data_IF_490501077588
#
_entry.id   IF_490501077588
#
_cell.length_a   1.000
_cell.length_b   1.000
_cell.length_c   1.000
_cell.angle_alpha   90.00
_cell.angle_beta   90.00
_cell.angle_gamma   90.00
#
_symmetry.space_group_name_H-M   'P 1'
#
loop_
_entity.id
_entity.type
_entity.pdbx_description
1 polymer ?
#
# COMPACT_ATOMS: atom_id res chain seq x y z
N UNK A 1 -3.56 -21.50 -6.73
CA UNK A 1 -2.75 -20.73 -6.29
C UNK A 1 -2.81 -19.30 -6.92
N UNK A 2 -3.15 -18.31 -6.28
CA UNK A 2 -2.64 -17.10 -7.13
C UNK A 2 -0.97 -16.30 -7.03
N UNK A 3 -1.11 -15.47 -8.14
CA UNK A 3 0.68 -15.33 -7.87
C UNK A 3 0.25 -14.69 -6.59
N UNK A 4 -0.23 -13.70 -6.05
CA UNK A 4 -0.14 -12.66 -4.96
C UNK A 4 0.30 -13.76 -3.92
N UNK A 5 -0.02 -15.01 -3.65
CA UNK A 5 -0.21 -15.91 -3.02
C UNK A 5 1.55 -16.41 -2.74
N UNK A 6 1.63 -16.70 -4.23
CA UNK A 6 3.17 -17.43 -4.61
C UNK A 6 4.59 -16.33 -4.35
N UNK A 7 3.81 -14.96 -4.52
CA UNK A 7 4.88 -13.84 -4.12
C UNK A 7 5.11 -13.85 -2.56
N UNK A 8 4.33 -13.85 -2.29
CA UNK A 8 4.04 -13.20 -0.67
C UNK A 8 4.50 -14.60 0.28
N UNK A 9 4.17 -15.57 -0.33
CA UNK A 9 4.40 -17.40 0.57
C UNK A 9 6.56 -17.62 0.33
N UNK A 10 6.66 -17.06 -1.09
CA UNK A 10 8.55 -16.78 -1.30
C UNK A 10 9.27 -15.46 -0.53
N UNK A 11 8.44 -14.36 -0.25
CA UNK A 11 8.93 -13.56 0.32
C UNK A 11 9.13 -13.51 2.02
N UNK A 12 8.21 -14.58 2.20
CA UNK A 12 7.87 -14.62 3.98
C UNK A 12 9.36 -16.05 4.16
N UNK A 13 9.17 -17.04 3.62
CA UNK A 13 10.18 -17.91 3.74
C UNK A 13 11.54 -17.60 3.16
N UNK A 14 11.82 -16.97 2.08
CA UNK A 14 12.84 -16.00 2.49
C UNK A 14 13.31 -15.32 3.81
N UNK A 15 12.62 -14.61 4.10
CA UNK A 15 12.53 -13.60 5.25
C UNK A 15 12.93 -14.28 6.39
N UNK A 16 12.12 -15.56 6.80
CA UNK A 16 12.09 -16.68 7.62
C UNK A 16 13.58 -17.38 7.83
N UNK A 17 14.13 -18.14 6.65
CA UNK A 17 15.35 -18.94 5.89
C UNK A 17 16.58 -18.18 6.29
N UNK A 18 16.33 -16.85 5.54
CA UNK A 18 17.69 -16.53 4.96
C UNK A 18 17.90 -15.09 5.82
N UNK A 19 17.01 -14.30 6.53
CA UNK A 19 17.18 -12.76 7.31
C UNK A 19 17.85 -12.72 8.00
N UNK A 20 17.83 -11.28 8.47
CA UNK A 20 18.74 -11.28 9.37
C UNK A 20 17.69 -10.71 10.99
N UNK A 21 17.93 -11.44 11.74
CA UNK A 21 17.62 -11.29 13.26
C UNK A 21 18.23 -9.94 13.89
N UNK A 22 17.63 -9.19 14.52
CA UNK A 22 17.47 -7.97 14.90
C UNK A 22 17.24 -8.32 17.01
N UNK A 23 17.18 -9.67 16.88
CA UNK A 23 17.56 -9.94 18.41
C UNK A 23 18.50 -9.49 19.31
N UNK A 24 18.38 -9.16 20.42
CA UNK A 24 19.49 -8.79 21.28
C UNK A 24 19.97 -7.41 20.53
N UNK A 25 19.17 -6.70 19.79
CA UNK A 25 19.41 -5.32 19.29
C UNK A 25 18.88 -3.83 19.94
N UNK A 26 19.05 -2.96 20.46
CA UNK A 26 18.13 -1.97 20.79
C UNK A 26 17.17 -1.66 19.29
N UNK A 27 16.38 -1.69 19.72
CA UNK A 27 14.85 -2.03 18.89
C UNK A 27 14.09 -0.53 19.15
N UNK A 28 13.72 0.41 18.23
CA UNK A 28 12.45 1.52 18.80
C UNK A 28 11.24 0.97 18.74
N UNK A 29 10.66 0.07 18.39
CA UNK A 29 9.10 -0.38 18.38
C UNK A 29 9.36 -1.32 19.59
N UNK A 30 7.95 -1.04 20.51
CA UNK A 30 7.97 -1.94 21.50
C UNK A 30 6.41 -2.80 21.44
N UNK A 31 5.85 -3.71 21.52
CA UNK A 31 4.78 -4.48 22.22
C UNK A 31 4.18 -3.32 23.26
N UNK A 32 2.87 -3.50 23.11
CA UNK A 32 1.32 -3.15 24.00
C UNK A 32 2.18 -2.92 25.57
N UNK A 33 2.89 -4.48 26.12
CA UNK A 33 3.52 -5.09 27.55
C UNK A 33 5.10 -3.84 27.29
N UNK A 34 5.32 -3.27 26.69
CA UNK A 34 6.28 -2.55 26.63
C UNK A 34 7.75 -3.52 25.76
N UNK A 35 7.84 -4.81 26.16
CA UNK A 35 8.95 -5.31 25.62
C UNK A 35 9.12 -5.11 24.20
N UNK A 36 10.64 -4.79 24.01
CA UNK A 36 11.41 -4.64 22.21
C UNK A 36 9.96 -5.52 21.10
N UNK A 37 9.97 -5.21 20.19
CA UNK A 37 9.31 -5.66 19.21
C UNK A 37 10.40 -6.04 17.79
N UNK A 38 11.08 -7.42 18.17
CA UNK A 38 12.06 -7.37 17.32
C UNK A 38 11.65 -8.18 15.83
N UNK A 39 12.62 -7.97 15.03
CA UNK A 39 12.18 -8.71 13.37
C UNK A 39 12.93 -9.42 12.97
N UNK A 40 12.60 -10.22 12.34
CA UNK A 40 13.53 -10.79 10.97
C UNK A 40 13.31 -10.64 9.81
N UNK A 41 14.13 -9.90 8.86
CA UNK A 41 14.13 -9.08 7.89
C UNK A 41 14.98 -9.41 7.01
N UNK A 42 15.02 -8.78 5.57
CA UNK A 42 15.71 -9.15 4.19
C UNK A 42 15.72 -7.41 3.73
N UNK A 43 16.68 -6.89 3.05
CA UNK A 43 17.12 -5.93 2.82
C UNK A 43 16.63 -5.80 1.05
N UNK A 44 15.95 -4.78 0.23
CA UNK A 44 16.15 -4.63 -1.16
C UNK A 44 15.16 -5.67 -1.82
N UNK A 45 14.16 -6.09 -0.82
CA UNK A 45 13.01 -6.95 -1.65
C UNK A 45 11.93 -6.38 -2.93
N UNK A 46 12.05 -6.96 -4.15
CA UNK A 46 11.46 -6.25 -5.17
C UNK A 46 10.55 -7.22 -5.61
N UNK A 47 9.13 -7.05 -5.67
CA UNK A 47 7.78 -8.16 -5.78
C UNK A 47 7.17 -6.96 -7.40
N UNK A 48 6.83 -8.31 -8.11
CA UNK A 48 6.03 -7.58 -9.18
C UNK A 48 4.75 -8.25 -9.34
N UNK A 49 3.49 -7.17 -9.97
CA UNK A 49 1.98 -7.98 -10.01
C UNK A 49 2.07 -7.59 -11.35
N UNK A 50 1.58 -7.76 -11.84
CA UNK A 50 0.63 -7.72 -13.63
C UNK A 50 -0.66 -7.67 -13.59
N UNK A 51 -1.14 -6.78 -13.40
CA UNK A 51 -2.83 -6.94 -13.20
C UNK A 51 -3.40 -6.87 -14.73
N UNK A 52 -3.13 -7.05 -15.77
CA UNK A 52 -2.99 -7.65 -17.08
C UNK A 52 -3.36 -9.08 -16.56
N UNK A 53 -2.32 -9.77 -15.74
CA UNK A 53 -3.24 -11.20 -15.85
C UNK A 53 -4.16 -11.70 -14.36
N UNK A 54 -3.69 -11.26 -13.19
CA UNK A 54 -4.45 -11.02 -12.10
C UNK A 54 -4.77 -10.14 -11.44
N UNK A 55 -5.96 -9.68 -10.92
CA UNK A 55 -5.50 -8.89 -9.48
C UNK A 55 -5.32 -9.28 -8.13
N UNK A 56 -3.63 -8.71 -7.40
CA UNK A 56 -2.84 -9.23 -6.79
C UNK A 56 -3.59 -9.43 -5.02
N UNK A 57 -4.99 -10.16 -5.01
CA UNK A 57 -5.43 -10.19 -3.77
C UNK A 57 -5.24 -11.44 -3.16
N UNK A 58 -4.55 -11.34 -2.13
CA UNK A 58 -3.96 -12.59 -1.40
C UNK A 58 -5.40 -13.46 -0.85
N UNK A 59 -4.68 -14.36 -0.70
CA UNK A 59 -5.92 -15.63 -0.63
C UNK A 59 -5.91 -16.70 0.59
N UNK A 60 -4.48 -16.59 0.86
CA UNK A 60 -3.92 -17.38 2.38
C UNK A 60 -4.39 -16.42 3.47
N UNK A 61 -5.40 -15.35 3.29
CA UNK A 61 -6.22 -14.74 4.43
C UNK A 61 -6.98 -13.86 3.63
N UNK A 62 -8.28 -13.47 4.20
CA UNK A 62 -9.02 -12.45 3.79
C UNK A 62 -8.12 -11.23 3.89
N UNK A 63 -8.45 -10.41 2.93
CA UNK A 63 -8.00 -8.91 2.89
C UNK A 63 -9.54 -8.09 3.05
N UNK A 64 -9.14 -7.38 3.89
CA UNK A 64 -10.42 -6.26 3.75
C UNK A 64 -9.89 -5.35 2.77
N UNK A 65 -10.09 -5.90 1.82
CA UNK A 65 -10.28 -4.68 0.31
C UNK A 65 -11.09 -3.69 0.28
N UNK A 66 -12.27 -3.62 0.86
CA UNK A 66 -13.07 -2.46 1.04
C UNK A 66 -12.44 -1.17 2.43
N UNK A 67 -12.17 -2.20 3.35
CA UNK A 67 -11.17 -1.13 3.59
C UNK A 67 -10.08 -0.35 3.65
N UNK A 68 -9.21 -1.20 3.29
CA UNK A 68 -7.78 -1.07 2.10
C UNK A 68 -8.36 -0.01 1.19
N UNK A 69 -9.41 0.23 0.01
CA UNK A 69 -9.65 1.09 -0.63
C UNK A 69 -10.48 2.33 -0.01
N UNK A 70 -11.09 2.41 1.39
CA UNK A 70 -11.15 3.59 1.97
C UNK A 70 -10.57 4.15 2.25
N UNK A 71 -9.28 3.78 3.19
CA UNK A 71 -8.23 4.27 3.34
C UNK A 71 -7.33 5.00 2.05
N UNK A 72 -7.05 4.15 0.98
CA UNK A 72 -6.91 4.93 -0.43
C UNK A 72 -7.06 5.62 -0.67
N UNK A 73 -8.69 6.26 -0.46
CA UNK A 73 -9.16 7.44 -1.30
C UNK A 73 -9.22 8.55 0.03
N UNK A 74 -9.43 7.81 1.01
CA UNK A 74 -8.69 9.25 2.27
C UNK A 74 -7.08 9.96 2.04
N UNK A 75 -6.31 8.80 1.73
CA UNK A 75 -5.03 9.46 1.68
C UNK A 75 -5.10 10.25 0.31
N UNK A 76 -5.56 9.78 -1.12
CA UNK A 76 -5.38 9.91 -2.45
C UNK A 76 -6.53 11.19 -2.67
N UNK A 77 -7.76 10.63 -2.41
CA UNK A 77 -8.85 11.04 -3.16
C UNK A 77 -8.73 12.65 -2.19
N UNK A 78 -9.52 12.50 -0.60
CA UNK A 78 -10.03 13.31 -0.04
C UNK A 78 -8.39 14.24 0.45
N UNK A 79 -7.41 13.66 0.67
CA UNK A 79 -5.87 14.52 0.67
C UNK A 79 -6.03 14.79 2.52
N UNK A 80 -6.43 13.83 2.93
CA UNK A 80 -7.21 14.31 4.20
C UNK A 80 -5.91 13.60 5.67
N UNK A 81 -5.50 14.63 6.51
CA UNK A 81 -4.91 14.24 7.79
C UNK A 81 -5.78 13.24 8.93
N UNK A 82 -7.42 13.75 8.75
CA UNK A 82 -7.87 13.92 10.02
C UNK A 82 -9.18 12.22 10.50
N UNK A 83 -8.84 11.78 11.17
CA UNK A 83 -9.26 10.19 11.30
C UNK A 83 -10.90 10.28 11.12
N UNK A 84 -11.80 11.38 11.43
CA UNK A 84 -12.83 11.52 10.92
C UNK A 84 -13.41 11.35 9.94
N UNK A 85 -12.31 11.78 8.74
CA UNK A 85 -12.86 11.51 7.43
C UNK A 85 -12.81 9.74 6.79
N UNK A 86 -12.04 9.20 7.69
CA UNK A 86 -11.84 7.91 7.36
C UNK A 86 -12.98 6.84 8.21
N UNK A 87 -13.78 6.33 7.02
CA UNK A 87 -14.83 5.12 7.38
C UNK A 87 -14.08 3.98 7.89
N UNK A 88 -12.99 3.74 8.91
CA UNK A 88 -12.35 2.47 9.50
C UNK A 88 -11.09 3.04 10.43
N UNK A 89 -11.16 2.37 11.65
CA UNK A 89 -10.49 2.48 13.21
C UNK A 89 -8.80 2.32 12.41
N UNK A 90 -8.23 1.70 11.38
CA UNK A 90 -7.10 1.33 11.28
C UNK A 90 -5.78 2.29 11.54
N UNK A 91 -6.27 3.26 11.95
CA UNK A 91 -5.29 4.87 12.11
C UNK A 91 -5.40 5.39 13.59
N UNK A 92 -6.46 4.49 13.98
CA UNK A 92 -6.82 5.72 15.75
C UNK A 92 -5.73 5.27 16.78
N UNK A 93 -4.73 4.84 16.71
CA UNK A 93 -3.38 4.59 17.38
C UNK A 93 -2.59 5.65 17.15
N UNK A 94 -2.67 6.14 16.12
CA UNK A 94 -1.77 7.22 15.63
C UNK A 94 -2.10 8.51 15.63
N UNK A 95 -3.96 8.80 15.93
CA UNK A 95 -4.14 9.84 16.08
C UNK A 95 -3.79 10.58 17.51
N UNK A 96 -3.60 12.41 16.70
CA UNK A 96 -3.24 12.79 17.96
C UNK A 96 -4.51 13.10 18.56
N UNK A 97 -4.18 14.21 19.76
CA UNK A 97 -5.41 14.71 20.39
C UNK A 97 -5.99 15.70 19.84
N UNK A 98 -5.64 16.25 18.55
CA UNK A 98 -6.38 17.06 17.25
C UNK A 98 -7.53 16.48 16.50
N UNK A 99 -7.48 14.76 16.85
CA UNK A 99 -8.21 14.27 15.93
C UNK A 99 -6.99 14.06 14.39
N UNK A 100 -5.81 14.06 14.16
CA UNK A 100 -5.45 14.37 13.10
C UNK A 100 -4.06 13.13 13.21
N UNK A 101 -3.20 12.68 12.08
CA UNK A 101 -2.26 11.85 11.97
C UNK A 101 -0.90 13.14 11.79
N UNK A 102 -1.13 14.50 12.06
CA UNK A 102 0.06 15.39 11.95
C UNK A 102 0.04 15.60 10.75
N UNK A 103 1.23 16.28 9.53
CA UNK A 103 1.55 16.72 8.16
C UNK A 103 1.89 15.26 7.28
N UNK A 104 1.48 13.95 7.50
CA UNK A 104 1.24 12.58 7.32
C UNK A 104 0.44 12.35 6.01
N UNK A 105 0.86 11.84 5.02
CA UNK A 105 -0.12 10.99 4.31
C UNK A 105 -0.63 12.01 3.31
N UNK A 106 -2.27 11.99 3.35
CA UNK A 106 -3.16 12.78 2.14
C UNK A 106 -2.77 14.19 2.46
N UNK A 107 -2.37 14.82 3.63
CA UNK A 107 -1.79 16.01 3.62
C UNK A 107 -0.62 15.97 3.15
N UNK A 108 0.25 15.46 3.10
CA UNK A 108 1.22 15.97 1.90
C UNK A 108 1.19 15.84 0.50
N UNK A 109 0.39 14.90 0.11
CA UNK A 109 -0.09 15.10 -1.44
C UNK A 109 -1.14 16.32 -1.06
N UNK A 110 -2.10 17.16 -0.66
CA UNK A 110 -2.89 17.51 -1.08
C UNK A 110 -1.85 19.40 -1.05
N UNK A 111 -0.49 19.33 -0.48
CA UNK A 111 0.30 20.38 -0.98
C UNK A 111 0.17 21.21 -1.87
N UNK A 112 -0.17 22.16 -2.33
CA UNK A 112 -0.17 22.50 -3.54
C UNK A 112 1.56 23.50 -3.78
N UNK A 113 1.78 22.94 -5.01
CA UNK A 113 3.18 23.23 -5.69
C UNK A 113 2.86 24.07 -7.02
N UNK A 114 4.21 24.84 -7.15
CA UNK A 114 4.37 25.82 -8.45
C UNK A 114 4.82 24.74 -9.54
N UNK A 115 4.54 24.52 -10.37
CA UNK A 115 5.35 24.30 -11.50
C UNK A 115 5.14 25.16 -13.02
N UNK A 116 5.38 25.17 -14.00
CA UNK A 116 5.36 25.65 -15.09
C UNK A 116 3.88 25.84 -15.75
N UNK A 117 3.09 25.26 -15.57
CA UNK A 117 1.97 25.14 -16.09
C UNK A 117 0.47 25.45 -15.12
N UNK A 118 1.06 25.76 -14.08
CA UNK A 118 0.25 26.10 -12.89
C UNK A 118 0.45 25.65 -11.37
N UNK A 119 -0.66 26.11 -10.33
CA UNK A 119 -0.48 25.34 -9.07
C UNK A 119 -1.04 23.35 -9.39
N UNK A 120 -0.84 22.49 -8.76
CA UNK A 120 -1.13 21.14 -8.74
C UNK A 120 -0.56 20.95 -6.91
N UNK A 121 -1.24 20.59 -6.62
CA UNK A 121 -0.89 18.93 -5.67
C UNK A 121 -0.41 17.86 -6.59
N UNK A 122 -0.07 17.31 -5.99
CA UNK A 122 0.83 15.98 -6.33
C UNK A 122 -0.18 15.08 -6.80
N UNK A 123 -1.37 14.75 -6.26
CA UNK A 123 -2.45 13.66 -7.19
C UNK A 123 -2.79 14.55 -8.60
N UNK A 124 -3.43 15.77 -8.47
CA UNK A 124 -3.83 16.57 -9.47
C UNK A 124 -2.70 16.53 -10.60
N UNK A 125 -0.98 16.79 -10.11
CA UNK A 125 -0.17 17.05 -11.04
C UNK A 125 -0.13 15.43 -11.79
N UNK A 126 -0.43 14.66 -11.42
CA UNK A 126 0.32 12.77 -11.68
C UNK A 126 -1.17 13.05 -12.85
N UNK A 127 -2.28 13.19 -12.57
CA UNK A 127 -3.48 13.18 -13.77
C UNK A 127 -3.10 13.90 -14.93
N UNK A 128 -2.49 15.19 -14.39
CA UNK A 128 -2.50 15.80 -15.30
C UNK A 128 -1.40 15.74 -16.86
N UNK A 129 -0.32 15.29 -16.31
CA UNK A 129 1.15 14.28 -17.11
C UNK A 129 0.71 13.02 -17.53
N UNK A 130 -0.16 11.99 -16.74
CA UNK A 130 -0.73 11.56 -17.33
C UNK A 130 -1.38 11.46 -18.26
N UNK A 131 -2.32 12.50 -18.63
CA UNK A 131 -2.82 13.20 -19.46
C UNK A 131 -2.53 14.05 -20.33
N UNK A 132 -1.48 14.96 -20.55
CA UNK A 132 -0.93 15.70 -21.19
C UNK A 132 0.83 15.20 -22.18
N UNK A 133 1.28 14.54 -21.17
CA UNK A 133 2.96 14.43 -20.87
C UNK A 133 2.69 12.78 -20.64
N UNK A 134 1.97 11.90 -21.38
CA UNK A 134 2.62 10.17 -20.77
C UNK A 134 4.04 9.33 -20.77
N UNK A 135 4.51 10.33 -22.34
CA UNK A 135 5.91 10.00 -22.10
C UNK A 135 6.94 10.54 -21.52
N UNK A 136 6.41 11.09 -20.21
CA UNK A 136 7.18 11.87 -19.21
C UNK A 136 7.93 10.51 -18.23
N UNK A 137 9.17 11.19 -17.82
CA UNK A 137 9.54 9.92 -16.81
C UNK A 137 10.05 10.83 -15.00
N UNK A 138 8.58 11.54 -15.03
CA UNK A 138 8.41 12.43 -14.06
C UNK A 138 7.52 12.76 -13.55
N UNK A 139 6.38 11.30 -13.44
CA UNK A 139 5.21 11.27 -12.81
C UNK A 139 5.48 10.66 -12.02
N UNK A 140 5.28 10.94 -10.10
CA UNK A 140 5.55 10.62 -9.21
C UNK A 140 5.07 11.62 -8.17
N UNK A 141 4.95 10.81 -7.10
CA UNK A 141 4.19 11.13 -6.14
C UNK A 141 5.93 10.99 -4.97
N UNK A 142 5.92 12.39 -4.02
CA UNK A 142 6.91 11.64 -2.28
C UNK A 142 6.02 12.08 -1.70
N UNK A 143 6.07 11.58 -0.60
CA UNK A 143 5.34 12.25 0.88
C UNK A 143 6.09 11.93 1.84
N UNK A 144 7.28 11.79 1.72
CA UNK A 144 8.46 11.79 2.28
C UNK A 144 9.30 13.13 2.68
N UNK A 145 9.07 14.04 3.18
CA UNK A 145 8.92 15.28 3.93
C UNK A 145 9.46 15.93 4.57
N UNK A 146 11.49 15.93 4.55
CA UNK A 146 11.81 16.21 5.91
C UNK A 146 11.55 17.27 6.66
N UNK A 147 10.95 18.54 6.16
CA UNK A 147 10.76 19.56 6.32
C UNK A 147 9.66 19.04 7.63
N UNK A 148 9.32 18.06 7.11
CA UNK A 148 7.88 18.11 8.44
C UNK A 148 7.28 16.90 8.96
N UNK A 149 8.56 16.05 8.91
CA UNK A 149 8.87 14.78 9.52
C UNK A 149 8.26 14.92 11.43
N UNK A 150 9.06 16.17 11.81
CA UNK A 150 8.65 16.64 13.16
C UNK A 150 6.90 16.49 13.76
N UNK A 151 6.19 16.86 12.78
CA UNK A 151 5.02 17.07 12.64
C UNK A 151 3.89 15.93 12.27
N UNK A 152 4.86 14.92 11.91
CA UNK A 152 4.61 13.72 11.45
C UNK A 152 3.41 12.45 13.36
N UNK A 153 3.30 11.66 13.16
CA UNK A 153 2.49 11.06 13.89
C UNK A 153 3.01 9.16 13.86
N UNK A 154 3.30 9.46 11.91
CA UNK A 154 4.15 8.18 11.76
C UNK A 154 4.42 8.68 10.21
N UNK A 155 5.76 8.42 10.35
CA UNK A 155 6.73 8.90 8.67
C UNK A 155 6.35 7.63 8.35
N UNK A 156 5.68 8.17 6.88
CA UNK A 156 5.34 7.27 5.55
C UNK A 156 6.33 5.84 5.34
N UNK A 157 5.74 4.79 5.42
CA UNK A 157 6.22 3.51 4.73
C UNK A 157 5.77 3.72 3.40
N UNK A 158 5.32 3.39 2.98
CA UNK A 158 4.90 4.08 1.05
C UNK A 158 4.95 5.51 0.91
N UNK A 159 5.78 5.59 0.72
CA UNK A 159 6.92 7.40 0.57
C UNK A 159 6.69 7.81 -0.62
N UNK A 160 6.67 7.03 -2.16
CA UNK A 160 6.67 7.34 -2.78
C UNK A 160 5.97 6.04 -4.39
N UNK A 161 5.56 6.72 -5.29
CA UNK A 161 4.79 6.21 -6.02
C UNK A 161 5.03 6.77 -7.75
N UNK A 162 5.56 6.14 -8.58
CA UNK A 162 6.23 6.76 -9.51
C UNK A 162 5.71 5.78 -11.06
N UNK A 163 4.78 6.73 -12.15
CA UNK A 163 4.01 5.85 -12.93
C UNK A 163 4.96 6.22 -14.10
N UNK A 164 4.84 5.51 -14.86
CA UNK A 164 5.55 5.54 -16.48
C UNK A 164 4.36 4.75 -17.16
N UNK A 165 4.47 5.47 -18.39
CA UNK A 165 3.34 4.53 -19.29
C UNK A 165 4.15 3.99 -20.43
N UNK A 166 3.66 2.71 -20.93
CA UNK A 166 4.68 1.62 -21.85
C UNK A 166 3.47 1.76 -23.04
N UNK A 167 3.36 2.19 -23.99
CA UNK A 167 2.64 2.13 -25.49
C UNK A 167 1.47 2.55 -24.17
N UNK A 168 0.58 1.73 -24.52
CA UNK A 168 -1.09 2.33 -23.70
C UNK A 168 -1.64 1.51 -22.41
N UNK A 169 -0.18 1.04 -21.66
CA UNK A 169 -0.10 1.15 -20.70
C UNK A 169 0.50 1.75 -19.69
N UNK A 170 -0.20 1.51 -18.41
CA UNK A 170 0.46 2.62 -17.10
C UNK A 170 1.02 0.92 -16.10
N UNK A 171 2.03 1.31 -15.83
CA UNK A 171 2.96 0.61 -14.99
C UNK A 171 3.37 1.72 -13.56
N UNK A 172 3.55 1.07 -12.90
CA UNK A 172 3.85 1.92 -11.52
C UNK A 172 4.75 1.21 -10.37
N UNK A 173 5.55 1.88 -9.67
CA UNK A 173 6.64 1.43 -8.87
C UNK A 173 6.48 1.84 -7.36
N UNK A 174 6.20 1.27 -6.25
CA UNK A 174 5.51 1.53 -5.39
C UNK A 174 7.09 1.70 -4.39
N UNK A 175 7.67 2.42 -3.71
CA UNK A 175 8.60 2.62 -2.98
C UNK A 175 8.18 2.66 -1.47
N UNK A 176 8.51 1.42 -1.08
CA UNK A 176 8.63 1.57 0.20
C UNK A 176 9.99 1.43 1.38
N UNK A 177 9.72 2.09 2.71
CA UNK A 177 10.88 1.98 3.69
C UNK A 177 10.89 0.89 4.46
N UNK A 178 9.48 0.62 4.84
CA UNK A 178 9.35 -0.40 5.79
C UNK A 178 8.12 -0.96 5.86
N UNK A 179 8.31 -2.54 5.46
CA UNK A 179 6.88 -3.22 5.10
C UNK A 179 6.68 -4.53 6.35
N UNK A 180 5.94 -4.65 6.76
CA UNK A 180 5.48 -5.50 7.88
C UNK A 180 4.55 -6.59 7.12
N UNK A 181 4.73 -7.87 6.87
CA UNK A 181 4.70 -8.63 6.00
C UNK A 181 3.12 -9.03 6.16
N UNK A 182 3.25 -9.37 7.84
CA UNK A 182 1.62 -9.82 8.43
C UNK A 182 0.62 -8.80 8.29
N UNK A 183 1.05 -7.71 9.13
CA UNK A 183 0.32 -6.69 9.17
C UNK A 183 -0.10 -6.05 7.65
N UNK A 184 0.34 -5.14 7.03
CA UNK A 184 0.16 -4.41 6.38
C UNK A 184 0.55 -5.01 4.45
N UNK A 185 1.10 -5.97 4.16
CA UNK A 185 1.93 -6.05 3.11
C UNK A 185 0.27 -6.43 2.20
N UNK A 186 -0.12 -7.54 2.38
CA UNK A 186 -1.67 -8.01 1.50
C UNK A 186 -2.07 -6.59 1.51
N UNK A 187 -2.37 -5.46 2.29
CA UNK A 187 -2.94 -4.49 2.50
C UNK A 187 -2.76 -3.24 1.42
N UNK A 188 -1.02 -3.24 1.15
CA UNK A 188 -1.08 -1.80 0.85
C UNK A 188 -0.60 -2.69 -0.71
N UNK A 189 -0.48 -3.70 -1.18
CA UNK A 189 -0.43 -4.32 -2.61
C UNK A 189 -1.50 -4.23 -3.12
N UNK A 190 -3.18 -4.53 -2.67
CA UNK A 190 -4.22 -4.21 -2.63
C UNK A 190 -4.13 -3.04 -2.85
N UNK A 191 -4.22 -1.86 -1.83
CA UNK A 191 -4.33 -0.27 -2.19
C UNK A 191 -3.72 0.36 -3.55
N UNK A 192 -2.74 -0.02 -3.85
CA UNK A 192 -1.70 0.08 -4.96
C UNK A 192 -1.77 -0.11 -6.41
N UNK A 193 -2.43 -1.79 -6.33
CA UNK A 193 -2.97 -1.87 -7.58
C UNK A 193 -4.43 -1.31 -7.70
N UNK A 194 -5.33 -1.18 -6.65
CA UNK A 194 -6.49 -0.54 -7.50
C UNK A 194 -6.24 1.15 -7.56
N UNK A 195 -5.44 2.07 -7.05
CA UNK A 195 -4.64 3.04 -7.36
C UNK A 195 -3.95 3.00 -8.86
N UNK A 196 -3.65 2.43 -9.32
CA UNK A 196 -2.86 1.93 -10.42
C UNK A 196 -3.74 1.42 -11.41
N UNK A 197 -5.38 0.71 -11.71
CA UNK A 197 -6.28 0.67 -12.03
C UNK A 197 -7.31 2.01 -12.58
N UNK A 198 -7.03 3.20 -11.50
CA UNK A 198 -8.00 3.60 -11.16
C UNK A 198 -7.54 4.97 -12.31
N UNK A 199 -6.01 5.44 -11.67
CA UNK A 199 -5.08 6.05 -12.42
C UNK A 199 -5.12 5.82 -14.27
N UNK A 200 -4.95 4.44 -14.33
CA UNK A 200 -5.03 4.30 -16.00
C UNK A 200 -6.43 4.62 -16.30
N UNK A 201 -7.44 4.05 -16.09
CA UNK A 201 -8.68 4.60 -16.17
C UNK A 201 -9.02 6.00 -16.63
N UNK A 202 -8.58 7.03 -15.96
CA UNK A 202 -8.64 8.13 -15.88
C UNK A 202 -8.11 8.87 -17.22
N UNK A 203 -6.63 8.47 -17.27
CA UNK A 203 -5.88 8.60 -18.28
C UNK A 203 -6.14 8.19 -19.99
N UNK A 204 -7.21 7.11 -19.66
CA UNK A 204 -7.72 6.27 -20.92
C UNK A 204 -6.61 5.13 -21.21
N UNK A 205 -5.63 4.63 -19.69
CA UNK A 205 -4.41 3.57 -20.30
C UNK A 205 -4.96 2.54 -19.38
N UNK A 206 -4.29 1.17 -19.90
CA UNK A 206 -4.79 -0.14 -19.31
C UNK A 206 -3.95 0.04 -18.11
N UNK A 207 -4.42 -0.77 -16.92
CA UNK A 207 -3.64 -0.87 -15.88
C UNK A 207 -2.72 -2.24 -16.50
N UNK A 208 -1.42 -1.58 -16.06
CA UNK A 208 -0.20 -2.90 -16.22
C UNK A 208 0.45 -3.62 -14.89
N UNK A 209 1.67 -3.50 -14.67
CA UNK A 209 2.35 -4.24 -13.71
C UNK A 209 2.75 -2.78 -12.18
N UNK A 210 2.63 -3.19 -11.51
CA UNK A 210 2.80 -2.93 -10.06
C UNK A 210 4.10 -3.38 -9.98
N UNK A 211 5.24 -2.59 -9.61
CA UNK A 211 6.54 -3.02 -9.06
C UNK A 211 6.99 -2.74 -7.44
N UNK A 212 6.46 -3.38 -6.56
CA UNK A 212 6.76 -3.45 -4.83
C UNK A 212 7.90 -3.19 -4.49
N UNK A 213 8.61 -2.39 -4.41
CA UNK A 213 10.44 -1.87 -3.67
C UNK A 213 10.51 -1.67 -2.31
N UNK A 214 10.88 -2.74 -1.71
CA UNK A 214 10.92 -2.40 0.19
C UNK A 214 12.27 -2.53 0.32
N UNK A 215 12.58 -1.62 0.99
CA UNK A 215 13.63 -1.47 1.68
C UNK A 215 13.94 -2.57 3.03
N UNK A 216 13.06 -2.07 3.41
CA UNK A 216 12.88 -3.16 4.89
C UNK A 216 11.84 -4.04 5.40
N UNK A 217 11.96 -5.27 4.51
CA UNK A 217 10.91 -6.33 4.40
C UNK A 217 11.45 -7.21 5.60
N UNK A 218 9.88 -7.06 6.64
CA UNK A 218 10.11 -8.08 8.13
C UNK A 218 9.08 -8.12 8.01
N UNK A 219 9.44 -9.42 9.21
CA UNK A 219 8.22 -10.38 10.06
C UNK A 219 8.94 -10.01 11.77
N UNK A 220 7.47 -9.51 12.07
CA UNK A 220 8.12 -9.40 13.69
C UNK A 220 7.87 -10.82 14.57
N UNK A 221 8.88 -10.74 15.79
CA UNK A 221 8.72 -12.00 16.20
C UNK A 221 7.79 -12.54 16.94
N UNK A 222 6.82 -12.11 17.06
CA UNK A 222 5.40 -11.83 17.19
C UNK A 222 4.24 -12.26 16.68
N UNK A 223 4.80 -12.17 15.35
CA UNK A 223 4.14 -12.85 13.87
C UNK A 223 4.43 -13.32 13.48
N UNK A 224 5.49 -14.17 13.57
CA UNK A 224 6.37 -15.68 13.14
C UNK A 224 5.33 -16.79 13.18
N UNK A 225 4.41 -17.02 14.35
CA UNK A 225 3.71 -17.91 14.29
C UNK A 225 2.66 -18.61 13.56
N UNK A 226 1.92 -17.03 13.37
CA UNK A 226 1.21 -17.02 12.72
C UNK A 226 1.03 -17.03 11.29
N UNK A 227 2.12 -16.27 10.75
CA UNK A 227 2.70 -16.35 9.38
C UNK A 227 3.14 -17.86 9.29
N UNK A 228 3.93 -18.53 9.79
CA UNK A 228 4.08 -20.36 9.65
C UNK A 228 2.99 -20.95 9.40
N UNK A 229 1.64 -20.83 9.85
CA UNK A 229 0.67 -21.22 10.50
C UNK A 229 -0.18 -20.64 8.48
N UNK A 230 -0.37 -19.66 8.12
CA UNK A 230 -0.55 -19.26 7.12
C UNK A 230 -0.57 -19.66 5.92
N UNK A 231 1.08 -19.53 5.39
CA UNK A 231 2.22 -20.55 4.97
C UNK A 231 1.50 -21.57 4.52
N UNK A 232 1.07 -22.59 5.65
CA UNK A 232 0.80 -24.21 5.67
C UNK A 232 -0.83 -23.86 4.62
N UNK A 233 -1.07 -22.86 4.69
CA UNK A 233 -2.56 -23.11 3.47
C UNK A 233 -2.44 -23.19 1.84
N UNK A 234 -2.98 -24.02 1.60
CA UNK A 234 -3.48 -23.95 -0.11
C UNK A 234 -3.86 -22.61 -0.75
N UNK A 235 -3.37 -21.86 -1.19
CA UNK A 235 -4.02 -20.85 -1.85
C UNK A 235 -5.41 -21.52 -2.64
N UNK A 236 -6.15 -19.94 -2.99
CA UNK A 236 -7.29 -19.88 -3.85
C UNK A 236 -6.84 -19.48 -5.51
N UNK A 237 -7.35 -19.60 -6.16
CA UNK A 237 -7.04 -18.90 -7.57
C UNK A 237 -7.24 -17.39 -7.11
N UNK A 238 -6.75 -16.54 -7.76
CA UNK A 238 -6.86 -15.08 -7.94
C UNK A 238 -8.41 -14.58 -8.41
N UNK A 239 -9.25 -13.69 -7.16
CA UNK A 239 -10.47 -13.12 -8.15
C UNK A 239 -10.38 -12.59 -8.85
N UNK A 240 -11.56 -12.40 -9.70
CA UNK A 240 -11.57 -11.28 -10.49
C UNK A 240 -12.10 -9.93 -10.16
N UNK A 241 -11.21 -8.89 -10.23
CA UNK A 241 -11.64 -7.46 -10.05
C UNK A 241 -12.07 -6.36 -10.62
N UNK A 242 -13.15 -5.78 -11.34
CA UNK A 242 -12.98 -5.12 -12.08
C UNK A 242 -13.18 -3.60 -11.66
N UNK A 243 -13.28 -2.38 -12.19
CA UNK A 243 -13.37 -1.30 -11.78
C UNK A 243 -14.38 -0.68 -12.87
N UNK A 244 -15.77 0.21 -12.07
CA UNK A 244 -17.06 0.63 -13.48
C UNK A 244 -16.53 1.53 -14.35
N UNK A 245 -16.52 1.31 -15.35
CA UNK A 245 -15.84 1.66 -16.76
C UNK A 245 -16.71 3.22 -16.99
N UNK A 246 -17.99 3.75 -16.22
CA UNK A 246 -18.39 5.01 -16.50
C UNK A 246 -17.87 5.89 -15.58
N UNK A 247 -16.90 5.77 -14.53
CA UNK A 247 -15.54 6.90 -13.65
C UNK A 247 -14.89 7.04 -14.61
N UNK A 248 -14.72 7.91 -14.96
CA UNK A 248 -13.78 8.73 -15.34
C UNK A 248 -13.29 10.44 -15.05
N UNK A 249 -13.60 10.53 -13.57
CA UNK A 249 -12.93 11.48 -12.82
C UNK A 249 -12.55 10.87 -11.60
N UNK A 250 -11.48 10.97 -11.65
CA UNK A 250 -10.32 10.33 -10.23
C UNK A 250 -11.54 10.56 -8.79
N UNK A 251 -11.66 12.14 -8.58
CA UNK A 251 -12.51 12.25 -7.48
C UNK A 251 -13.61 11.48 -7.31
N UNK A 252 -14.36 11.12 -8.38
CA UNK A 252 -15.39 10.37 -8.14
C UNK A 252 -15.94 9.02 -8.00
N UNK A 253 -14.50 8.52 -7.99
CA UNK A 253 -14.48 7.07 -7.85
C UNK A 253 -14.60 6.89 -6.12
N UNK A 254 -15.36 5.56 -5.85
CA UNK A 254 -15.52 5.32 -4.72
C UNK A 254 -15.87 3.59 -4.07
N UNK A 255 -16.29 3.25 -3.42
CA UNK A 255 -15.79 1.99 -2.71
C UNK A 255 -16.41 0.93 -3.65
N UNK A 256 -17.61 1.60 -4.13
CA UNK A 256 -18.54 0.61 -4.74
C UNK A 256 -17.99 0.66 -6.70
N UNK A 257 -17.27 1.90 -7.01
CA UNK A 257 -16.35 1.29 -8.03
C UNK A 257 -16.16 0.40 -8.75
N UNK A 258 -15.31 -0.49 -7.39
CA UNK A 258 -15.01 -1.69 -7.50
C UNK A 258 -15.63 -3.15 -7.33
N UNK A 259 -15.96 -3.96 -8.01
CA UNK A 259 -16.43 -5.43 -7.88
C UNK A 259 -15.04 -6.49 -7.84
N UNK A 260 -15.35 -7.23 -6.63
CA UNK A 260 -14.83 -8.35 -6.49
C UNK A 260 -15.67 -9.60 -6.86
N UNK A 261 -15.32 -10.69 -7.80
CA UNK A 261 -15.86 -11.62 -7.59
C UNK A 261 -15.04 -13.19 -7.31
N UNK A 262 -16.21 -13.83 -6.86
CA UNK A 262 -15.46 -15.32 -6.45
C UNK A 262 -13.95 -15.52 -5.66
N UNK A 263 -13.90 -14.69 -4.73
CA UNK A 263 -13.06 -14.28 -3.23
C UNK A 263 -13.28 -14.92 -2.93
N UNK A 264 -12.16 -16.22 -2.51
CA UNK A 264 -12.13 -17.12 -1.28
C UNK A 264 -10.69 -16.90 -0.94
N UNK A 265 -11.11 -17.45 0.56
CA UNK A 265 -9.66 -17.60 2.04
C UNK A 265 -10.22 -18.40 2.46
N UNK A 266 -8.48 -18.12 3.29
CA UNK A 266 -8.66 -19.32 4.57
C UNK A 266 -9.18 -18.03 5.74
N UNK A 267 -9.66 -19.07 6.64
CA UNK A 267 -9.99 -18.06 8.02
C UNK A 267 -8.75 -18.17 8.76
N UNK A 268 -8.40 -16.61 9.28
CA UNK A 268 -7.38 -16.66 10.25
C UNK A 268 -7.78 -16.43 11.81
N UNK A 269 -7.44 -17.07 12.49
CA UNK A 269 -7.44 -17.30 13.87
C UNK A 269 -6.62 -16.82 15.02
N UNK A 270 -6.03 -16.03 14.17
CA UNK A 270 -4.33 -15.28 14.92
C UNK A 270 -4.68 -13.62 15.26
N UNK A 271 -4.60 -13.64 16.58
CA UNK A 271 -4.63 -11.96 16.92
C UNK A 271 -3.38 -11.31 16.13
N UNK A 272 -3.42 -10.03 15.45
CA UNK A 272 -2.03 -9.71 15.06
C UNK A 272 -1.58 -8.10 16.07
N UNK A 273 -0.94 -8.33 16.99
CA UNK A 273 -0.45 -7.51 17.60
C UNK A 273 0.36 -6.36 16.97
N UNK A 274 0.13 -5.18 17.32
CA UNK A 274 0.89 -3.96 16.74
C UNK A 274 1.75 -3.61 17.35
N UNK A 275 3.08 -3.30 16.85
CA UNK A 275 4.18 -2.48 17.35
C UNK A 275 4.19 -1.05 17.00
N UNK A 276 4.72 -0.57 18.33
CA UNK A 276 4.41 0.96 17.80
C UNK A 276 5.48 1.50 18.14
#
# INVERSE_FOLDING_TARGET
MSRADEIYRQTCLDILENGFSDEGLEVRPKWEDGTPAHTIKKFGVVNRYNLKEEFPLMTLRRTYWKSALDELLWIWQKKSNRIEDLGSHVWDEWAGADGTIGKAYGYQLGIKHQYKEGMFDQVDRVIYDLKNNPASRRILTNIYTFQDLHEMNLYPCAYSMTFNVSGNTLNGILNQRSQDMLAANNWNVCQYSMLLMMMAQVAGLEAGELVHVIADCHIYDRHIPAVKAMLENEGFAAPKVTLDPSVTDFYQFTKDSFKVEDYQFHPFNFEIPMAI
#
